data_IF_326635528847
#
_entry.id   IF_326635528847
#
_cell.length_a   1.000
_cell.length_b   1.000
_cell.length_c   1.000
_cell.angle_alpha   90.00
_cell.angle_beta   90.00
_cell.angle_gamma   90.00
#
_symmetry.space_group_name_H-M   'P 1'
#
loop_
_entity.id
_entity.type
_entity.pdbx_description
1 polymer ?
#
# COMPACT_ATOMS: atom_id res chain seq x y z
N UNK A 1 -5.43 -8.83 -7.28
CA UNK A 1 -4.45 -8.04 -7.06
C UNK A 1 -4.04 -7.86 -5.13
N UNK A 2 -3.24 -7.04 -4.88
CA UNK A 2 -3.08 -7.48 -3.38
C UNK A 2 -3.88 -7.19 -2.30
N UNK A 3 -5.16 -6.67 -2.77
CA UNK A 3 -6.19 -6.01 -1.85
C UNK A 3 -7.40 -7.43 -2.07
N UNK A 4 -7.44 -8.58 -2.90
CA UNK A 4 -7.68 -9.14 -3.26
C UNK A 4 -8.65 -9.98 -2.44
N UNK A 5 -9.47 -10.83 -2.24
CA UNK A 5 -10.38 -11.72 -1.02
C UNK A 5 -9.54 -13.06 -2.02
N UNK A 6 -9.38 -13.25 -3.50
CA UNK A 6 -8.72 -14.32 -3.68
C UNK A 6 -7.68 -14.65 -3.45
N UNK A 7 -6.94 -15.94 -2.72
CA UNK A 7 -5.89 -16.36 -2.24
C UNK A 7 -4.90 -16.34 -3.12
N UNK A 8 -4.73 -16.84 -4.59
CA UNK A 8 -4.46 -17.05 -5.67
C UNK A 8 -3.37 -15.43 -5.53
N UNK A 9 -4.09 -14.41 -5.32
CA UNK A 9 -3.41 -12.77 -5.78
C UNK A 9 -2.70 -12.49 -4.28
N UNK A 10 -2.27 -13.28 -3.50
CA UNK A 10 -1.95 -12.94 -1.88
C UNK A 10 -0.81 -13.71 -1.70
N UNK A 11 0.15 -12.81 -0.88
CA UNK A 11 1.41 -14.24 -0.35
C UNK A 11 0.61 -13.69 1.12
N UNK A 12 1.45 -14.87 1.83
CA UNK A 12 1.29 -14.86 2.95
C UNK A 12 2.11 -13.64 4.05
N UNK A 13 3.16 -13.58 3.46
CA UNK A 13 4.26 -12.47 3.98
C UNK A 13 4.75 -11.38 3.54
N UNK A 14 3.80 -10.63 2.18
CA UNK A 14 4.43 -9.32 1.44
C UNK A 14 3.05 -8.73 1.52
N UNK A 15 3.26 -7.41 1.76
CA UNK A 15 2.38 -5.96 1.79
C UNK A 15 1.72 -5.92 0.65
N UNK A 16 0.52 -5.50 0.94
CA UNK A 16 -0.37 -5.93 -0.39
C UNK A 16 0.10 -4.99 -1.85
N UNK A 17 1.00 -4.16 -1.41
CA UNK A 17 1.27 -3.46 -2.59
C UNK A 17 2.58 -3.99 -3.73
N UNK A 18 3.54 -4.84 -2.29
CA UNK A 18 4.40 -5.73 -3.12
C UNK A 18 3.44 -7.08 -4.05
N UNK A 19 2.32 -7.54 -3.42
CA UNK A 19 1.76 -8.49 -4.03
C UNK A 19 1.29 -8.21 -5.42
N UNK A 20 0.56 -6.72 -5.44
CA UNK A 20 -0.25 -6.30 -6.76
C UNK A 20 1.47 -6.14 -7.94
N UNK A 21 2.24 -5.76 -7.40
CA UNK A 21 3.59 -5.14 -7.88
C UNK A 21 3.42 -6.07 -8.75
N UNK A 22 3.95 -7.36 -8.20
CA UNK A 22 4.59 -9.08 -8.40
C UNK A 22 3.55 -9.20 -9.12
N UNK A 23 1.79 -9.37 -9.21
CA UNK A 23 1.40 -9.51 -9.79
C UNK A 23 1.15 -8.99 -11.48
N UNK A 24 1.60 -7.81 -11.36
CA UNK A 24 1.38 -7.00 -12.62
C UNK A 24 2.66 -7.11 -13.31
N UNK A 25 3.59 -7.24 -12.78
CA UNK A 25 5.16 -7.51 -13.52
C UNK A 25 5.38 -8.96 -14.23
N UNK A 26 4.70 -9.93 -13.37
CA UNK A 26 4.37 -11.09 -13.96
C UNK A 26 3.38 -11.37 -15.28
N UNK A 27 2.26 -10.72 -15.23
CA UNK A 27 1.59 -10.57 -16.18
C UNK A 27 2.16 -9.42 -17.25
N UNK A 28 2.70 -8.29 -17.40
CA UNK A 28 3.05 -8.11 -18.63
C UNK A 28 4.40 -8.55 -19.16
N UNK A 29 5.47 -9.41 -18.78
CA UNK A 29 5.90 -10.13 -19.42
C UNK A 29 5.21 -11.27 -19.93
N UNK A 30 4.23 -11.74 -19.79
CA UNK A 30 3.66 -13.24 -19.98
C UNK A 30 3.02 -12.62 -21.07
N UNK A 31 2.47 -11.20 -21.10
CA UNK A 31 2.06 -10.42 -22.49
C UNK A 31 3.06 -9.83 -22.92
N UNK A 32 4.41 -9.94 -22.77
CA UNK A 32 5.27 -8.84 -23.53
C UNK A 32 6.18 -10.12 -24.53
N UNK A 33 5.37 -11.42 -24.24
CA UNK A 33 6.24 -12.03 -25.62
C UNK A 33 5.42 -12.16 -26.84
N UNK A 34 6.14 -11.99 -27.90
CA UNK A 34 5.91 -11.45 -29.82
C UNK A 34 5.23 -10.64 -29.88
N UNK A 35 5.43 -9.10 -29.41
CA UNK A 35 4.59 -8.06 -30.16
C UNK A 35 5.36 -6.94 -30.63
N UNK A 36 5.42 -6.63 -31.75
CA UNK A 36 6.37 -5.36 -31.88
C UNK A 36 5.55 -4.26 -30.63
N UNK A 37 6.63 -3.18 -30.24
CA UNK A 37 6.49 -2.58 -29.30
C UNK A 37 6.29 -2.97 -27.39
N UNK A 38 7.17 -4.25 -27.55
CA UNK A 38 6.98 -4.86 -26.35
C UNK A 38 7.87 -3.92 -24.89
N UNK A 39 7.04 -4.41 -23.96
CA UNK A 39 8.38 -3.39 -22.49
C UNK A 39 9.49 -4.15 -22.24
N UNK A 40 10.47 -3.14 -22.45
CA UNK A 40 11.65 -3.07 -21.79
C UNK A 40 11.85 -3.78 -20.17
N UNK A 41 12.86 -4.62 -19.35
CA UNK A 41 12.99 -4.99 -18.68
C UNK A 41 12.89 -3.38 -17.73
N UNK A 42 13.54 -2.62 -18.47
CA UNK A 42 13.57 -0.74 -17.20
C UNK A 42 11.90 -0.23 -17.36
N UNK A 43 10.92 -0.53 -17.80
CA UNK A 43 9.86 -0.03 -17.97
C UNK A 43 8.85 -0.99 -17.14
N UNK A 44 8.73 -2.30 -16.94
CA UNK A 44 8.70 -3.58 -16.25
C UNK A 44 9.07 -3.36 -14.93
N UNK A 45 10.00 -2.77 -15.20
CA UNK A 45 10.71 -2.34 -13.10
C UNK A 45 9.98 -0.74 -13.12
N UNK A 46 9.58 -0.26 -13.49
CA UNK A 46 9.26 1.22 -13.38
C UNK A 46 7.64 0.96 -12.97
N UNK A 47 6.77 0.22 -13.79
CA UNK A 47 5.76 -0.24 -13.32
C UNK A 47 5.07 -1.15 -11.84
N UNK A 48 6.12 -2.12 -11.66
CA UNK A 48 6.34 -2.09 -10.57
C UNK A 48 6.69 -1.42 -9.59
N UNK A 49 7.58 -0.49 -9.51
CA UNK A 49 8.13 0.51 -8.39
C UNK A 49 7.09 1.46 -8.29
N UNK A 50 6.12 1.73 -9.57
CA UNK A 50 4.36 2.90 -9.60
C UNK A 50 3.73 1.96 -8.06
N UNK A 51 3.67 0.67 -8.39
CA UNK A 51 2.41 -0.10 -7.88
C UNK A 51 3.16 -0.25 -6.27
N UNK A 52 4.65 -0.30 -6.01
CA UNK A 52 4.67 -0.82 -4.97
C UNK A 52 4.92 0.70 -4.09
N UNK A 53 5.15 1.64 -4.58
CA UNK A 53 5.38 2.88 -3.61
C UNK A 53 3.99 3.74 -3.65
N UNK A 54 2.80 3.14 -4.34
CA UNK A 54 1.63 3.99 -4.76
C UNK A 54 1.05 4.66 -3.32
N UNK A 55 0.73 3.62 -2.50
CA UNK A 55 0.36 3.69 -0.97
C UNK A 55 1.41 4.50 0.14
N UNK A 56 2.72 5.22 -0.64
CA UNK A 56 3.99 5.63 0.30
C UNK A 56 3.99 6.95 -0.28
N UNK A 57 3.25 8.59 -0.11
CA UNK A 57 3.49 9.67 -0.72
C UNK A 57 4.64 10.57 -0.39
N UNK A 58 5.38 10.06 1.09
CA UNK A 58 6.64 10.50 2.03
C UNK A 58 7.63 10.26 0.53
N UNK A 59 7.93 9.10 -0.29
CA UNK A 59 8.69 7.97 -1.01
C UNK A 59 8.54 8.33 -2.44
N UNK A 60 7.32 7.72 -2.58
CA UNK A 60 6.63 8.01 -4.12
C UNK A 60 7.27 9.27 -4.68
N UNK A 61 6.48 10.79 -4.08
CA UNK A 61 6.81 12.00 -4.80
C UNK A 61 8.22 12.45 -5.44
N UNK A 62 8.89 11.82 -4.59
CA UNK A 62 10.96 11.82 -4.79
C UNK A 62 11.20 10.61 -5.99
N UNK A 63 10.34 9.74 -6.53
CA UNK A 63 10.77 8.60 -7.29
C UNK A 63 10.93 9.16 -8.94
N UNK A 64 10.87 8.40 -9.79
CA UNK A 64 10.60 8.51 -10.63
C UNK A 64 8.72 9.64 -11.20
N UNK A 65 8.66 10.10 -12.71
CA UNK A 65 7.70 10.40 -12.75
C UNK A 65 6.34 9.99 -12.88
N UNK A 66 6.32 8.77 -13.40
CA UNK A 66 5.60 7.45 -13.26
C UNK A 66 4.53 6.87 -11.66
N UNK A 67 5.72 6.91 -10.86
CA UNK A 67 5.65 6.59 -9.49
C UNK A 67 4.73 7.41 -8.88
N UNK A 68 5.39 9.04 -8.79
CA UNK A 68 4.59 9.80 -8.45
C UNK A 68 3.42 10.05 -8.86
N UNK A 69 3.09 10.32 -10.49
CA UNK A 69 1.69 10.55 -10.84
C UNK A 69 0.72 9.36 -10.72
N UNK A 70 1.02 7.94 -10.71
CA UNK A 70 0.15 6.95 -10.07
C UNK A 70 0.22 7.29 -8.23
N UNK A 71 0.80 7.78 -7.93
CA UNK A 71 0.87 7.79 -6.06
C UNK A 71 -0.05 9.22 -6.39
N UNK A 72 -0.42 10.62 -6.81
CA UNK A 72 -1.01 11.20 -6.90
C UNK A 72 -2.84 11.12 -7.53
N UNK A 73 -2.50 9.85 -8.64
CA UNK A 73 -3.69 9.79 -9.13
C UNK A 73 -4.64 8.68 -7.64
N UNK A 74 -3.55 8.01 -6.92
CA UNK A 74 -4.14 7.48 -6.11
C UNK A 74 -5.33 8.16 -4.73
N UNK A 75 -4.34 9.15 -4.64
CA UNK A 75 -4.84 10.50 -3.63
C UNK A 75 -6.18 11.05 -3.68
N UNK A 76 -6.06 11.09 -5.64
CA UNK A 76 -7.20 11.79 -6.16
C UNK A 76 -8.47 10.96 -5.76
N UNK A 77 -8.31 9.33 -6.39
CA UNK A 77 -9.72 8.84 -5.57
C UNK A 77 -10.31 8.93 -4.05
N UNK A 78 -9.26 9.24 -3.08
CA UNK A 78 -9.39 9.36 -1.59
C UNK A 78 -10.09 10.97 -1.74
N UNK A 79 -9.69 11.78 -2.11
CA UNK A 79 -9.35 13.37 -1.92
C UNK A 79 -10.06 14.17 -2.70
N UNK A 80 -10.50 13.70 -4.00
CA UNK A 80 -10.87 13.95 -5.29
C UNK A 80 -10.40 16.04 -5.62
N UNK A 81 -11.07 16.82 -5.14
CA UNK A 81 -10.96 18.36 -5.65
C UNK A 81 -10.36 18.21 -4.49
N UNK A 82 -10.01 18.21 -3.21
CA UNK A 82 -9.09 18.37 -2.17
C UNK A 82 -7.89 17.76 -2.53
N UNK A 83 -6.89 16.92 -3.54
CA UNK A 83 -6.11 16.26 -3.61
C UNK A 83 -4.47 17.34 -3.13
N UNK A 84 -4.74 18.85 -3.53
CA UNK A 84 -4.07 19.88 -3.95
C UNK A 84 -3.51 20.20 -1.94
N UNK A 85 -4.26 19.60 -1.11
CA UNK A 85 -4.34 20.10 0.36
C UNK A 85 -3.15 18.38 0.66
N UNK A 86 -2.94 17.62 -0.04
CA UNK A 86 -2.37 16.71 0.69
C UNK A 86 -1.28 15.94 -0.26
N UNK A 87 -1.23 16.77 -1.76
CA UNK A 87 -0.13 16.50 -2.56
C UNK A 87 0.02 17.55 -2.81
N UNK A 88 0.02 18.40 -2.38
CA UNK A 88 0.42 20.19 -3.00
C UNK A 88 0.29 20.39 -4.21
N UNK A 89 0.47 21.92 -4.84
CA UNK A 89 -0.57 22.17 -6.14
C UNK A 89 -1.45 23.03 -5.98
N UNK A 90 -1.89 24.21 -6.96
CA UNK A 90 -2.91 24.78 -7.31
C UNK A 90 -4.57 24.11 -6.66
N UNK A 91 -5.02 25.19 -6.10
CA UNK A 91 -6.39 24.70 -5.39
C UNK A 91 -7.44 24.10 -6.46
N UNK A 92 -7.27 24.87 -7.74
CA UNK A 92 -7.91 23.60 -9.10
C UNK A 92 -7.20 22.91 -9.80
N UNK A 93 -6.51 21.82 -8.85
CA UNK A 93 -5.68 20.81 -9.26
C UNK A 93 -6.37 20.00 -9.58
N UNK A 94 -7.99 19.55 -9.67
CA UNK A 94 -8.99 18.73 -9.94
C UNK A 94 -10.21 19.72 -9.49
N UNK A 95 -10.85 20.28 -10.72
CA UNK A 95 -11.80 20.62 -10.24
C UNK A 95 -13.22 19.62 -10.33
N UNK A 96 -14.54 20.12 -9.31
CA UNK A 96 -15.84 19.53 -9.27
C UNK A 96 -15.90 19.31 -10.62
N UNK A 97 -15.98 19.63 -11.32
CA UNK A 97 -16.90 19.61 -12.80
C UNK A 97 -15.47 17.77 -14.04
N UNK A 98 -14.83 18.17 -13.45
CA UNK A 98 -13.99 17.10 -13.97
C UNK A 98 -13.59 16.06 -12.99
N UNK A 99 -13.80 16.15 -11.48
CA UNK A 99 -14.50 14.71 -10.49
C UNK A 99 -15.44 14.12 -11.16
N UNK A 100 -16.81 15.15 -11.43
CA UNK A 100 -17.94 14.39 -11.44
C UNK A 100 -18.12 13.99 -12.90
N UNK A 101 -17.08 14.30 -14.32
CA UNK A 101 -16.85 13.80 -15.19
C UNK A 101 -16.42 12.84 -15.23
N UNK A 102 -15.33 12.19 -14.34
CA UNK A 102 -14.76 10.59 -13.69
C UNK A 102 -16.12 10.19 -13.21
N UNK A 103 -16.13 10.17 -12.37
CA UNK A 103 -17.51 9.38 -11.38
C UNK A 103 -18.80 9.23 -11.98
N UNK A 104 -18.90 10.00 -13.33
CA UNK A 104 -20.35 9.58 -13.91
C UNK A 104 -20.06 8.45 -15.08
N UNK A 105 -18.53 8.13 -15.32
CA UNK A 105 -18.21 6.58 -15.86
C UNK A 105 -17.64 5.74 -15.31
N UNK A 106 -16.94 6.12 -14.03
CA UNK A 106 -16.13 5.27 -13.20
C UNK A 106 -16.59 5.24 -11.73
N UNK A 107 -17.81 4.79 -11.46
CA UNK A 107 -18.52 5.27 -9.80
C UNK A 107 -17.51 4.45 -8.87
N UNK A 108 -17.78 4.88 -7.46
CA UNK A 108 -16.79 4.63 -6.64
C UNK A 108 -17.35 3.00 -6.15
N UNK A 109 -18.08 2.33 -6.92
CA UNK A 109 -18.58 0.73 -6.44
C UNK A 109 -18.40 0.09 -5.02
N UNK A 110 -18.78 1.24 -4.81
CA UNK A 110 -18.78 0.73 -2.69
C UNK A 110 -17.01 1.24 -2.36
N UNK A 111 -16.13 1.75 -3.03
CA UNK A 111 -14.90 2.17 -2.26
C UNK A 111 -15.43 3.48 -1.68
N UNK A 112 -16.19 3.35 -0.58
CA UNK A 112 -16.16 4.15 0.54
C UNK A 112 -15.56 3.81 1.52
N UNK A 113 -16.08 4.57 3.06
CA UNK A 113 -15.41 4.61 4.27
C UNK A 113 -15.39 3.05 4.69
N UNK A 114 -16.59 2.76 4.62
CA UNK A 114 -16.77 1.33 5.17
C UNK A 114 -16.29 0.00 4.47
N UNK A 115 -16.66 0.13 2.68
CA UNK A 115 -15.89 -0.57 2.26
C UNK A 115 -14.37 -0.90 2.26
N UNK A 116 -13.84 0.42 2.42
CA UNK A 116 -12.28 0.41 2.60
C UNK A 116 -11.94 -0.21 4.42
N UNK A 117 -12.45 -0.19 5.05
CA UNK A 117 -12.59 -0.04 6.54
C UNK A 117 -12.62 -1.84 6.64
N UNK A 118 -13.28 -2.63 5.39
CA UNK A 118 -13.48 -3.99 5.45
C UNK A 118 -12.28 -4.85 4.95
N UNK A 119 -11.75 -4.43 3.69
CA UNK A 119 -10.63 -4.13 2.97
C UNK A 119 -9.49 -4.48 3.86
N UNK A 120 -9.39 -3.39 4.45
CA UNK A 120 -7.79 -3.35 5.81
C UNK A 120 -7.60 -3.93 6.58
N UNK A 121 -9.00 -3.62 7.68
CA UNK A 121 -8.90 -4.89 8.65
C UNK A 121 -9.13 -6.38 8.32
N UNK A 122 -9.53 -6.80 7.03
CA UNK A 122 -9.33 -8.15 6.39
C UNK A 122 -7.72 -8.28 6.04
N UNK A 123 -7.29 -7.16 5.84
CA UNK A 123 -6.06 -7.27 5.25
C UNK A 123 -5.10 -7.85 7.01
N UNK A 124 -5.40 -7.09 8.00
CA UNK A 124 -5.04 -7.26 9.28
C UNK A 124 -5.00 -9.07 9.76
N UNK A 125 -6.26 -9.44 9.08
CA UNK A 125 -6.50 -10.81 9.43
C UNK A 125 -5.90 -11.81 8.73
N UNK A 126 -5.63 -11.36 7.62
CA UNK A 126 -4.85 -12.14 7.13
C UNK A 126 -4.05 -12.94 7.15
N UNK A 127 -3.20 -11.42 7.10
CA UNK A 127 -1.24 -11.20 7.02
C UNK A 127 -0.86 -9.91 8.12
N UNK A 128 -0.98 -10.17 9.32
CA UNK A 128 -1.27 -9.06 10.37
C UNK A 128 0.21 -8.37 10.70
N UNK A 129 1.08 -9.80 10.17
CA UNK A 129 2.95 -9.32 9.98
C UNK A 129 3.18 -8.34 9.26
N UNK A 130 2.41 -8.23 8.03
CA UNK A 130 2.86 -7.71 7.30
C UNK A 130 2.21 -5.80 6.94
N UNK A 131 1.38 -5.91 8.52
CA UNK A 131 0.81 -4.83 8.18
C UNK A 131 1.21 -3.21 9.31
N UNK A 132 2.02 -3.96 9.91
CA UNK A 132 2.01 -3.40 12.16
C UNK A 132 2.99 -2.54 11.31
N UNK A 133 4.14 -2.36 10.24
CA UNK A 133 4.90 -1.49 9.96
C UNK A 133 4.32 0.06 9.23
N UNK A 134 2.69 -0.20 9.23
CA UNK A 134 2.44 0.74 7.63
C UNK A 134 1.04 1.20 8.15
N UNK A 135 0.04 2.19 7.26
CA UNK A 135 -0.91 2.59 7.95
C UNK A 135 -2.09 1.50 8.10
N UNK A 136 -1.80 0.73 6.99
CA UNK A 136 -2.76 -0.27 7.21
C UNK A 136 -2.74 -0.80 9.06
N UNK A 137 -1.71 -0.99 9.32
CA UNK A 137 -1.59 -0.95 10.69
C UNK A 137 -3.04 -0.62 11.74
N UNK A 138 -3.19 0.53 11.45
CA UNK A 138 -4.11 1.76 12.69
C UNK A 138 -5.59 1.04 11.92
N UNK A 139 -5.86 0.52 11.20
CA UNK A 139 -7.33 -0.20 10.67
C UNK A 139 -7.06 -1.47 12.12
N UNK A 140 -6.17 -2.12 12.11
CA UNK A 140 -6.82 -3.27 12.93
C UNK A 140 -6.10 -3.20 14.41
N UNK A 141 -5.79 -2.00 14.49
CA UNK A 141 -5.56 -0.80 16.38
C UNK A 141 -6.73 -0.25 16.45
N UNK A 142 -7.72 0.12 15.21
CA UNK A 142 -8.97 0.74 15.82
C UNK A 142 -9.98 0.12 15.72
N UNK A 143 -10.15 -0.90 14.66
CA UNK A 143 -11.61 -1.41 14.15
C UNK A 143 -11.47 -3.49 14.39
N UNK A 144 -10.12 -3.71 14.72
CA UNK A 144 -10.11 -5.09 14.83
C UNK A 144 -9.57 -5.57 13.34
N UNK A 145 -9.75 -6.77 13.46
CA UNK A 145 -9.62 -7.74 12.40
C UNK A 145 -10.74 -8.12 11.37
N UNK A 146 -12.09 -7.37 11.76
CA UNK A 146 -12.75 -7.51 10.89
C UNK A 146 -13.76 -6.10 10.55
N UNK A 147 -13.52 -4.88 11.65
CA UNK A 147 -14.16 -3.72 11.00
C UNK A 147 -15.16 -3.58 12.53
N UNK A 148 -15.01 -4.28 13.45
CA UNK A 148 -16.39 -4.38 14.68
C UNK A 148 -15.69 -5.07 15.88
N UNK A 149 -14.32 -4.93 15.40
CA UNK A 149 -13.69 -5.33 16.93
C UNK A 149 -12.97 -6.47 17.44
N UNK A 150 -13.16 -7.05 16.69
CA UNK A 150 -12.62 -8.36 16.75
C UNK A 150 -11.24 -8.74 16.51
N UNK A 151 -10.29 -9.82 17.53
CA UNK A 151 -9.04 -10.02 17.53
C UNK A 151 -8.72 -8.53 17.92
N UNK A 152 -9.09 -7.48 18.60
CA UNK A 152 -8.38 -5.94 18.62
C UNK A 152 -7.15 -6.50 19.58
N UNK A 153 -7.29 -6.87 20.67
CA UNK A 153 -5.60 -6.83 21.60
C UNK A 153 -5.15 -7.84 21.45
N UNK A 154 -5.54 -9.08 20.91
CA UNK A 154 -4.31 -10.01 19.91
C UNK A 154 -3.68 -8.85 18.98
N UNK A 155 -4.10 -8.67 18.41
CA UNK A 155 -3.79 -7.64 17.16
C UNK A 155 -2.43 -6.15 17.41
N UNK A 156 -3.47 -5.74 18.57
CA UNK A 156 -2.16 -4.63 19.69
C UNK A 156 -1.15 -4.91 20.19
N UNK A 157 -1.16 -6.52 20.61
CA UNK A 157 -0.10 -7.14 21.06
C UNK A 157 0.91 -7.86 20.19
N UNK A 158 0.31 -7.99 18.50
CA UNK A 158 1.17 -8.71 18.02
C UNK A 158 2.10 -6.98 17.59
N UNK A 159 1.27 -6.24 17.12
CA UNK A 159 2.09 -5.41 16.71
C UNK A 159 2.84 -4.22 17.44
N UNK A 160 2.34 -4.37 18.62
CA UNK A 160 3.37 -3.90 19.91
C UNK A 160 4.61 -4.40 20.20
N UNK A 161 4.43 -6.60 20.25
CA UNK A 161 6.09 -7.07 19.72
C UNK A 161 6.49 -6.93 18.50
N UNK A 162 6.03 -6.23 17.00
CA UNK A 162 6.95 -5.98 15.98
C UNK A 162 7.50 -4.67 16.25
N UNK A 163 7.10 -3.44 17.39
CA UNK A 163 8.40 -2.64 17.61
C UNK A 163 9.92 -2.42 17.17
N UNK A 164 9.77 -1.73 16.39
CA UNK A 164 11.17 -2.21 15.49
C UNK A 164 12.45 -1.38 16.23
N UNK A 165 11.91 -0.55 17.06
CA UNK A 165 12.40 0.43 18.84
C UNK A 165 13.65 -1.05 19.18
N UNK A 166 12.41 -1.52 19.80
CA UNK A 166 12.66 -2.51 21.02
C UNK A 166 13.69 -3.69 20.40
N UNK A 167 13.80 -3.88 19.26
CA UNK A 167 14.15 -5.24 18.64
C UNK A 167 15.43 -4.59 18.11
N UNK A 168 15.63 -3.43 17.47
CA UNK A 168 16.59 -2.75 17.14
C UNK A 168 17.79 -2.52 18.45
N UNK A 169 17.16 -2.20 19.15
CA UNK A 169 18.02 -1.79 20.64
C UNK A 169 18.61 -3.11 21.25
N UNK A 170 18.10 -3.99 21.33
CA UNK A 170 18.37 -5.27 22.10
C UNK A 170 19.36 -5.89 21.35
N UNK A 171 19.21 -5.46 19.90
CA UNK A 171 20.07 -6.46 19.02
C UNK A 171 21.35 -6.11 19.03
N UNK A 172 21.62 -4.08 19.30
CA UNK A 172 23.10 -3.55 19.31
C UNK A 172 23.35 -3.55 20.60
N UNK A 173 22.58 -3.71 21.70
CA UNK A 173 23.28 -4.17 23.24
C UNK A 173 23.63 -5.28 23.23
N UNK A 174 23.60 -6.42 22.38
CA UNK A 174 23.73 -7.60 22.24
C UNK A 174 24.94 -7.61 21.54
N UNK A 175 24.92 -7.33 21.08
CA UNK A 175 26.58 -6.83 19.72
C UNK A 175 27.78 -6.43 20.94
N UNK A 176 26.86 -4.96 21.45
CA UNK A 176 28.12 -4.20 22.09
C UNK A 176 28.16 -5.08 23.48
N UNK A 177 27.85 -6.04 24.10
CA UNK A 177 28.29 -6.99 24.63
C UNK A 177 29.21 -8.01 24.56
N UNK A 178 28.93 -8.30 23.16
CA UNK A 178 29.80 -9.40 22.28
C UNK A 178 31.22 -8.30 21.99
N UNK A 179 31.43 -7.39 21.70
CA UNK A 179 32.54 -6.81 21.25
C UNK A 179 33.55 -6.47 22.60
N UNK A 180 32.92 -6.43 23.76
CA UNK A 180 33.73 -6.51 25.59
C UNK A 180 33.95 -7.88 25.33
N UNK A 181 33.77 -9.20 24.54
CA UNK A 181 34.45 -10.49 24.80
C UNK A 181 36.12 -10.77 23.97
N UNK A 182 36.56 -9.85 23.43
CA UNK A 182 38.39 -9.82 23.21
C UNK A 182 38.93 -9.01 24.32
#
# INVERSE_FOLDING_TARGET
MGWSETPEHRSADKRFEVDGANVAREFVRDQNSGTEGSWTEARIQRSWDAIALHATPSIARHAAKEVALVQMGVLADFFGPRTHEVAGGPEDLITVDEYHAVMRVFPRAGFDGQGMRKILCHLCRMKADTTFDNWVGDFGLTYGTDGEGENLEEYKQGWEKARSASILTSALESLVTLDQQD
#
